data_IF_597238766256
#
_entry.id   IF_597238766256
#
_cell.length_a   1.000
_cell.length_b   1.000
_cell.length_c   1.000
_cell.angle_alpha   90.00
_cell.angle_beta   90.00
_cell.angle_gamma   90.00
#
_symmetry.space_group_name_H-M   'P 1'
#
loop_
_entity.id
_entity.type
_entity.pdbx_description
1 polymer ?
#
# COMPACT_ATOMS: atom_id res chain seq x y z
N UNK A 1 -18.92 -21.93 0.55
CA UNK A 1 -18.14 -21.82 1.86
C UNK A 1 -19.58 -20.87 2.43
N UNK A 2 -20.09 -21.54 3.19
CA UNK A 2 -21.42 -20.86 4.57
C UNK A 2 -20.85 -19.65 5.23
N UNK A 3 -19.28 -19.18 5.26
CA UNK A 3 -19.14 -18.13 5.91
C UNK A 3 -18.30 -17.03 5.23
N UNK A 4 -18.67 -17.00 3.91
CA UNK A 4 -18.74 -15.32 2.80
C UNK A 4 -17.14 -15.09 3.00
N UNK A 5 -16.96 -16.35 3.03
CA UNK A 5 -15.04 -16.56 2.75
C UNK A 5 -14.77 -16.50 1.06
N UNK A 6 -14.38 -15.44 -0.07
CA UNK A 6 -13.99 -15.60 -1.25
C UNK A 6 -13.12 -16.87 -1.80
N UNK A 7 -13.86 -17.61 -2.71
CA UNK A 7 -13.20 -18.99 -2.89
C UNK A 7 -12.13 -18.66 -3.97
N UNK A 8 -11.18 -19.91 -4.07
CA UNK A 8 -9.97 -19.82 -5.03
C UNK A 8 -10.30 -19.14 -6.60
N UNK A 9 -11.06 -20.13 -6.98
CA UNK A 9 -11.89 -20.18 -8.25
C UNK A 9 -12.50 -18.79 -8.50
N UNK A 10 -12.78 -18.49 -8.03
CA UNK A 10 -13.52 -16.81 -7.92
C UNK A 10 -11.73 -15.33 -8.32
N UNK A 11 -11.21 -15.83 -7.30
CA UNK A 11 -10.00 -15.21 -7.36
C UNK A 11 -9.06 -15.44 -8.90
N UNK A 12 -9.35 -16.68 -9.56
CA UNK A 12 -8.72 -17.38 -10.15
C UNK A 12 -9.66 -16.64 -11.50
N UNK A 13 -10.50 -16.46 -11.55
CA UNK A 13 -11.49 -15.96 -12.55
C UNK A 13 -10.98 -14.90 -13.34
N UNK A 14 -10.19 -14.06 -12.56
CA UNK A 14 -9.98 -12.31 -12.91
C UNK A 14 -11.01 -11.31 -13.18
N UNK A 15 -12.09 -11.79 -12.34
CA UNK A 15 -13.15 -10.80 -11.96
C UNK A 15 -12.94 -9.97 -11.11
N UNK A 16 -12.18 -9.98 -10.13
CA UNK A 16 -11.93 -9.14 -9.35
C UNK A 16 -10.14 -8.61 -9.18
N UNK A 17 -10.19 -7.19 -9.35
CA UNK A 17 -9.12 -6.64 -8.75
C UNK A 17 -8.58 -7.29 -7.99
N UNK A 18 -7.28 -7.59 -7.80
CA UNK A 18 -6.49 -8.48 -6.79
C UNK A 18 -5.46 -7.23 -6.34
N UNK A 19 -5.85 -6.59 -5.20
CA UNK A 19 -4.76 -5.76 -4.00
C UNK A 19 -4.16 -6.94 -3.12
N UNK A 20 -2.99 -6.49 -2.97
CA UNK A 20 -1.94 -6.40 -1.43
C UNK A 20 -2.02 -5.59 -0.40
N UNK A 21 -2.56 -5.38 0.63
CA UNK A 21 -2.63 -4.43 1.53
C UNK A 21 -0.78 -5.09 2.26
N UNK A 22 -0.03 -3.69 2.12
CA UNK A 22 0.78 -4.23 3.06
C UNK A 22 1.41 -2.83 4.59
N UNK A 23 1.36 -4.15 5.42
CA UNK A 23 1.39 -3.10 6.49
C UNK A 23 2.35 -4.09 7.72
N UNK A 24 2.89 -3.41 8.65
CA UNK A 24 3.15 -3.88 9.55
C UNK A 24 2.52 -4.26 11.06
N UNK A 25 1.38 -5.08 11.24
CA UNK A 25 0.51 -4.78 11.84
C UNK A 25 1.15 -4.96 13.79
N UNK A 26 2.44 -5.49 13.78
CA UNK A 26 2.74 -4.86 15.08
C UNK A 26 3.06 -3.51 15.27
N UNK A 27 3.98 -3.09 14.83
CA UNK A 27 3.78 -1.16 14.85
C UNK A 27 2.66 -0.42 14.98
N UNK A 28 1.72 -1.17 14.07
CA UNK A 28 0.70 -0.50 13.82
C UNK A 28 -0.45 -0.64 15.56
N UNK A 29 -0.01 -2.14 15.97
CA UNK A 29 -0.65 -2.35 17.51
C UNK A 29 -0.55 -1.60 18.37
N UNK A 30 1.28 -1.55 17.91
CA UNK A 30 2.17 -0.23 19.17
C UNK A 30 1.26 1.02 19.00
N UNK A 31 1.58 1.47 17.94
CA UNK A 31 0.63 3.13 17.58
C UNK A 31 -0.72 3.24 18.02
N UNK A 32 -1.11 2.56 17.95
CA UNK A 32 -2.82 2.46 18.04
C UNK A 32 -2.99 1.81 20.18
N UNK A 33 -2.34 1.31 20.16
CA UNK A 33 -2.16 0.91 21.95
C UNK A 33 -3.89 0.52 21.91
N UNK A 34 -4.62 0.96 23.22
CA UNK A 34 -6.01 0.55 23.38
C UNK A 34 -7.01 0.69 22.21
N UNK A 35 -6.72 1.53 21.30
CA UNK A 35 -7.55 1.34 20.32
C UNK A 35 -7.05 0.76 19.11
N UNK A 36 -6.28 -0.09 19.27
CA UNK A 36 -6.17 -1.38 17.81
C UNK A 36 -7.01 -2.23 17.61
N UNK A 37 -7.92 -2.71 18.55
CA UNK A 37 -9.73 -3.50 18.08
C UNK A 37 -10.29 -3.18 17.06
N UNK A 38 -10.71 -1.00 17.60
CA UNK A 38 -10.84 -0.45 16.93
C UNK A 38 -10.64 -0.68 15.22
N UNK A 39 -9.54 -0.08 14.95
CA UNK A 39 -8.81 -0.10 13.88
C UNK A 39 -8.69 -1.37 12.95
N UNK A 40 -8.23 -2.35 13.75
CA UNK A 40 -8.50 -3.76 12.92
C UNK A 40 -10.00 -4.04 12.41
N UNK A 41 -11.15 -3.73 13.69
CA UNK A 41 -12.58 -3.91 13.01
C UNK A 41 -12.76 -2.80 11.53
N UNK A 42 -12.51 -1.95 11.81
CA UNK A 42 -12.86 -1.01 10.68
C UNK A 42 -11.88 -1.61 9.78
N UNK A 43 -10.83 -1.99 9.38
CA UNK A 43 -10.23 -2.56 8.26
C UNK A 43 -10.53 -3.45 7.84
N UNK A 44 -10.86 -4.51 8.83
CA UNK A 44 -11.44 -5.65 8.51
C UNK A 44 -13.43 -5.38 7.75
N UNK A 45 -13.93 -4.63 8.24
CA UNK A 45 -15.39 -4.24 7.29
C UNK A 45 -14.75 -3.03 6.35
N UNK A 46 -13.92 -3.00 5.94
CA UNK A 46 -13.36 -2.12 4.67
C UNK A 46 -12.89 -3.40 3.92
N UNK A 47 -11.94 -4.42 4.09
CA UNK A 47 -11.69 -5.26 3.48
C UNK A 47 -12.96 -6.15 2.64
N UNK A 48 -13.77 -6.36 3.56
CA UNK A 48 -15.68 -6.79 3.69
C UNK A 48 -16.41 -6.23 2.02
N UNK A 49 -16.32 -4.83 2.50
CA UNK A 49 -16.86 -3.79 1.58
C UNK A 49 -16.10 -4.06 0.30
N UNK A 50 -14.73 -4.07 -0.24
CA UNK A 50 -13.94 -4.24 -1.42
C UNK A 50 -15.12 -5.40 -1.94
N UNK A 51 -14.58 -6.49 -1.61
CA UNK A 51 -15.11 -7.79 -1.83
C UNK A 51 -16.29 -7.14 -2.87
N UNK A 52 -17.20 -6.73 -1.81
CA UNK A 52 -18.71 -6.49 -2.72
C UNK A 52 -18.53 -5.50 -4.34
N UNK A 53 -16.97 -4.29 -4.19
CA UNK A 53 -16.40 -3.55 -5.38
C UNK A 53 -16.13 -4.34 -6.11
N UNK A 54 -16.22 -5.79 -6.00
CA UNK A 54 -15.27 -6.37 -7.03
C UNK A 54 -13.61 -6.16 -7.11
N UNK A 55 -13.52 -5.66 -5.81
CA UNK A 55 -11.23 -5.92 -5.35
C UNK A 55 -11.52 -6.54 -4.33
N UNK A 56 -10.34 -8.21 -4.53
CA UNK A 56 -10.11 -8.84 -3.37
C UNK A 56 -8.56 -8.34 -2.85
N UNK A 57 -8.68 -7.67 -1.69
CA UNK A 57 -7.44 -7.44 -0.67
C UNK A 57 -7.08 -8.92 0.12
N UNK A 58 -5.67 -9.71 -0.13
CA UNK A 58 -4.92 -9.78 0.77
C UNK A 58 -3.91 -9.16 1.94
N UNK A 59 -3.67 -9.77 2.86
CA UNK A 59 -2.78 -8.89 3.65
C UNK A 59 -1.30 -9.68 3.77
N UNK A 60 -0.53 -8.87 3.64
CA UNK A 60 0.83 -8.78 3.61
C UNK A 60 1.32 -8.19 5.02
N UNK A 61 1.45 -8.86 5.88
CA UNK A 61 1.32 -8.55 7.18
C UNK A 61 3.14 -8.71 7.38
N UNK A 62 4.41 -7.51 7.31
CA UNK A 62 5.61 -7.63 7.51
C UNK A 62 6.39 -7.88 8.60
N UNK A 63 5.17 -7.86 10.09
CA UNK A 63 6.07 -8.29 11.21
C UNK A 63 5.91 -10.15 10.97
N UNK A 64 4.64 -11.14 10.63
CA UNK A 64 4.92 -12.32 10.64
C UNK A 64 5.87 -12.89 9.82
N UNK A 65 6.91 -12.25 9.20
CA UNK A 65 7.97 -12.47 8.56
C UNK A 65 9.00 -12.45 10.19
N UNK A 66 9.81 -14.11 10.05
CA UNK A 66 11.02 -14.37 10.43
C UNK A 66 12.05 -12.90 9.99
N UNK A 67 12.20 -12.26 9.50
CA UNK A 67 12.84 -11.19 8.73
C UNK A 67 12.66 -10.16 9.94
N UNK A 68 11.45 -10.08 9.81
CA UNK A 68 11.40 -8.55 10.83
C UNK A 68 11.46 -8.94 12.52
N UNK A 69 11.32 -10.18 13.00
CA UNK A 69 11.66 -10.13 14.30
C UNK A 69 13.04 -9.65 14.83
N UNK A 70 13.94 -9.80 14.25
CA UNK A 70 15.41 -9.27 14.19
C UNK A 70 15.45 -7.72 13.98
N UNK A 71 14.78 -6.92 13.17
CA UNK A 71 15.49 -5.29 12.90
C UNK A 71 13.84 -4.72 12.34
N UNK A 72 13.47 -3.99 12.34
CA UNK A 72 12.26 -3.09 11.42
C UNK A 72 13.41 -3.26 9.76
N UNK A 73 12.62 -3.90 9.11
CA UNK A 73 12.82 -4.47 7.89
C UNK A 73 13.03 -3.17 7.02
N UNK A 74 14.63 -3.23 5.94
CA UNK A 74 14.53 -1.98 4.89
C UNK A 74 13.69 -2.61 4.18
N UNK A 75 13.50 -1.38 3.46
CA UNK A 75 12.78 -1.44 1.84
C UNK A 75 13.35 -2.82 1.10
N UNK A 76 14.31 -2.80 1.11
CA UNK A 76 14.53 -3.27 0.01
C UNK A 76 14.14 -5.22 0.47
N UNK A 77 14.24 -5.36 1.79
CA UNK A 77 13.45 -7.22 2.19
C UNK A 77 12.02 -6.67 2.08
N UNK A 78 11.21 -5.62 2.07
CA UNK A 78 9.81 -5.52 1.83
C UNK A 78 9.64 -5.76 0.36
N UNK A 79 10.48 -5.27 -0.25
CA UNK A 79 10.57 -5.63 -1.89
C UNK A 79 10.59 -7.32 -2.19
N UNK A 80 11.79 -7.65 -1.42
CA UNK A 80 12.06 -9.23 -1.63
C UNK A 80 10.52 -9.50 -1.27
N UNK A 81 9.76 -9.30 0.09
CA UNK A 81 8.87 -9.92 0.44
C UNK A 81 7.39 -9.85 -0.44
N UNK A 82 7.23 -8.83 -1.23
CA UNK A 82 6.54 -8.72 -2.18
C UNK A 82 6.41 -9.55 -3.54
N UNK A 83 7.80 -9.61 -3.85
CA UNK A 83 7.95 -10.26 -4.96
C UNK A 83 7.79 -11.86 -4.28
N UNK A 84 8.10 -12.41 -3.42
CA UNK A 84 7.62 -13.55 -3.26
C UNK A 84 6.33 -14.16 -3.17
N UNK A 85 5.28 -13.34 -2.12
CA UNK A 85 4.22 -13.04 -2.45
C UNK A 85 3.49 -12.99 -4.16
N UNK A 86 4.37 -11.83 -4.69
CA UNK A 86 3.76 -12.35 -6.31
C UNK A 86 4.16 -13.46 -6.69
N UNK A 87 5.30 -14.43 -6.49
CA UNK A 87 5.66 -15.19 -7.03
C UNK A 87 4.48 -16.56 -6.82
N UNK A 88 4.40 -16.89 -5.33
CA UNK A 88 3.41 -17.76 -5.00
C UNK A 88 2.02 -17.15 -5.75
N UNK A 89 1.66 -16.09 -5.38
CA UNK A 89 -0.12 -15.80 -6.27
C UNK A 89 0.23 -16.29 -7.54
N UNK A 90 1.50 -16.32 -8.58
CA UNK A 90 1.79 -16.55 -9.87
C UNK A 90 1.36 -18.17 -9.91
N UNK A 91 2.17 -18.80 -9.08
CA UNK A 91 2.06 -20.19 -9.08
C UNK A 91 0.39 -20.54 -8.66
N UNK A 92 -0.08 -20.39 -7.50
CA UNK A 92 -1.27 -20.85 -7.16
C UNK A 92 -2.57 -20.29 -7.96
N UNK A 93 -2.25 -18.91 -8.47
CA UNK A 93 -3.57 -17.96 -8.83
C UNK A 93 -3.87 -18.04 -10.18
N UNK A 94 -2.27 -17.99 -11.04
CA UNK A 94 -1.73 -17.47 -11.99
C UNK A 94 -2.02 -16.28 -12.36
N UNK A 95 -2.23 -15.44 -11.33
CA UNK A 95 -2.00 -13.72 -11.22
C UNK A 95 -1.54 -13.23 -10.33
N UNK A 96 -0.95 -11.82 -11.07
CA UNK A 96 -0.15 -10.86 -9.89
C UNK A 96 -1.11 -9.85 -9.35
N UNK A 97 -0.44 -9.43 -8.27
CA UNK A 97 -1.51 -8.29 -7.46
C UNK A 97 -1.46 -7.04 -9.10
N UNK A 98 -2.92 -6.35 -9.08
CA UNK A 98 -3.32 -5.19 -9.37
C UNK A 98 -2.43 -3.80 -8.56
N UNK A 99 -2.77 -3.90 -7.51
CA UNK A 99 -2.35 -2.91 -6.50
C UNK A 99 -1.81 -3.12 -5.49
N UNK A 100 -0.47 -2.42 -5.04
CA UNK A 100 -0.65 -2.31 -3.34
C UNK A 100 -1.01 -1.32 -2.54
N UNK A 101 -2.02 -1.20 -1.22
CA UNK A 101 -2.65 -0.61 -0.55
C UNK A 101 -2.02 -0.60 0.65
N UNK A 102 -0.85 0.40 0.77
CA UNK A 102 0.08 0.75 2.15
C UNK A 102 -0.69 1.08 3.26
N UNK A 103 -0.75 0.49 4.36
CA UNK A 103 -1.29 1.27 5.83
C UNK A 103 0.13 1.49 6.67
N UNK A 104 -0.30 3.02 6.53
CA UNK A 104 1.16 3.58 7.77
C UNK A 104 1.93 4.10 7.11
N UNK A 105 2.85 5.32 7.95
CA UNK A 105 3.95 6.03 7.31
C UNK A 105 5.23 5.36 7.52
N UNK A 106 6.29 6.09 6.98
CA UNK A 106 7.77 5.95 6.80
C UNK A 106 8.04 4.61 8.10
N UNK A 107 7.48 4.85 9.41
CA UNK A 107 7.64 3.82 10.81
C UNK A 107 7.51 2.99 10.43
N UNK A 108 6.23 2.70 9.97
CA UNK A 108 5.49 1.41 9.62
C UNK A 108 5.98 0.92 8.41
N UNK A 109 6.02 1.12 7.35
CA UNK A 109 6.48 0.61 6.68
C UNK A 109 7.66 1.79 5.58
N UNK A 110 8.39 1.55 5.65
CA UNK A 110 9.73 2.39 5.07
C UNK A 110 9.56 2.62 3.56
N UNK A 111 9.61 4.29 3.20
CA UNK A 111 9.73 4.70 1.98
C UNK A 111 11.10 4.05 1.01
N UNK A 112 11.72 4.06 0.07
CA UNK A 112 12.58 3.85 -0.50
C UNK A 112 13.32 5.26 -0.62
N UNK A 113 14.94 5.35 -0.12
CA UNK A 113 15.57 6.65 -0.29
C UNK A 113 16.90 6.49 -1.12
N UNK A 114 16.53 7.65 -2.10
CA UNK A 114 17.84 7.38 -3.76
C UNK A 114 18.09 8.96 -3.17
N UNK A 115 19.58 9.14 -4.07
CA UNK A 115 20.34 10.20 -3.93
C UNK A 115 19.72 11.26 -4.84
N UNK A 116 19.16 12.48 -4.12
CA UNK A 116 19.09 13.62 -5.35
C UNK A 116 19.72 13.48 -6.34
N UNK A 117 19.38 13.48 -7.85
CA UNK A 117 20.10 13.89 -9.12
C UNK A 117 20.22 15.44 -9.04
N UNK A 118 19.16 16.44 -8.69
CA UNK A 118 18.86 17.61 -9.22
C UNK A 118 20.09 18.74 -8.05
N UNK A 119 20.59 19.22 -8.81
CA UNK A 119 21.24 19.66 -8.41
C UNK A 119 21.34 21.31 -7.44
N UNK A 120 19.55 21.79 -7.82
CA UNK A 120 19.78 23.32 -7.06
C UNK A 120 18.76 22.53 -6.12
N UNK A 121 18.40 20.90 -5.65
CA UNK A 121 17.52 21.16 -4.93
C UNK A 121 18.63 20.59 -3.31
N UNK A 122 17.99 21.45 -2.61
CA UNK A 122 18.72 21.43 -0.88
C UNK A 122 18.66 20.32 -0.66
N UNK A 123 17.61 18.79 -0.87
CA UNK A 123 17.30 17.66 -0.25
C UNK A 123 18.06 17.22 -0.96
N UNK A 124 19.04 16.04 -0.19
CA UNK A 124 20.37 15.32 -0.68
C UNK A 124 19.60 13.86 -1.00
N UNK A 125 18.28 13.37 -0.53
CA UNK A 125 17.43 12.18 -0.74
C UNK A 125 16.17 12.28 -1.01
N UNK A 126 15.53 11.45 -2.14
CA UNK A 126 13.87 11.70 -2.27
C UNK A 126 13.64 10.40 -1.68
N UNK A 127 12.31 10.40 -0.69
CA UNK A 127 11.92 9.33 -0.48
C UNK A 127 10.60 9.25 -1.57
N UNK A 128 10.23 7.66 -2.08
CA UNK A 128 9.44 7.23 -2.72
C UNK A 128 8.72 5.96 -2.36
N UNK A 129 7.65 5.55 -2.57
CA UNK A 129 6.53 4.50 -2.33
C UNK A 129 6.72 4.07 -3.93
N UNK A 130 7.52 4.46 -4.77
CA UNK A 130 7.61 3.72 -6.26
C UNK A 130 8.42 2.26 -6.48
N UNK A 131 9.18 2.08 -5.90
CA UNK A 131 9.88 0.94 -5.70
C UNK A 131 9.03 -0.56 -5.38
N UNK A 132 7.70 -0.22 -4.65
CA UNK A 132 7.09 -0.91 -4.47
C UNK A 132 6.18 -0.97 -5.97
N UNK A 133 6.00 -0.43 -6.33
CA UNK A 133 5.33 -0.73 -7.83
C UNK A 133 5.48 -0.66 -9.07
N UNK A 134 7.46 -0.89 -8.72
CA UNK A 134 8.46 -1.13 -9.60
C UNK A 134 8.66 -2.90 -9.27
N UNK A 135 8.29 -3.27 -8.29
CA UNK A 135 9.34 -4.77 -7.83
C UNK A 135 10.79 -4.63 -7.81
N UNK A 136 11.44 -3.60 -8.01
CA UNK A 136 12.87 -4.01 -8.17
C UNK A 136 13.33 -3.01 -6.51
N UNK A 137 14.57 -3.82 -6.74
CA UNK A 137 15.41 -3.32 -5.29
C UNK A 137 16.84 -2.88 -5.78
N UNK A 138 16.88 -2.38 -7.15
CA UNK A 138 17.13 -1.63 -7.84
C UNK A 138 16.96 0.23 -7.33
N UNK A 139 18.18 0.50 -7.33
CA UNK A 139 18.18 2.42 -7.32
C UNK A 139 17.20 2.89 -9.04
N UNK A 140 16.12 3.01 -8.61
CA UNK A 140 15.21 3.79 -9.74
C UNK A 140 15.88 4.56 -10.79
N UNK A 141 16.83 5.50 -10.25
CA UNK A 141 17.78 6.54 -10.94
C UNK A 141 18.72 6.18 -11.47
N UNK A 142 19.32 5.14 -11.51
CA UNK A 142 20.85 4.22 -11.48
C UNK A 142 20.68 3.43 -12.94
N UNK A 143 19.11 3.39 -13.46
CA UNK A 143 18.99 2.73 -15.35
C UNK A 143 18.40 4.45 -15.73
N UNK A 144 20.04 4.66 -16.07
CA UNK A 144 19.63 5.63 -17.26
C UNK A 144 19.40 5.19 -18.57
N UNK A 145 18.09 6.01 -18.94
CA UNK A 145 17.39 5.53 -20.16
C UNK A 145 16.42 4.56 -19.82
N UNK A 146 16.21 3.73 -19.08
CA UNK A 146 14.59 2.83 -18.74
C UNK A 146 14.16 3.86 -17.85
N UNK A 147 13.26 4.25 -18.74
CA UNK A 147 11.55 4.67 -17.55
C UNK A 147 11.33 3.56 -16.82
N UNK A 148 11.11 4.01 -15.47
CA UNK A 148 10.61 2.70 -14.41
C UNK A 148 9.36 2.97 -14.57
N UNK A 149 9.01 1.89 -15.72
CA UNK A 149 7.54 1.42 -15.69
C UNK A 149 6.98 1.03 -14.54
N UNK A 150 5.98 1.52 -13.61
CA UNK A 150 5.25 0.81 -12.47
C UNK A 150 4.52 -0.20 -13.13
N UNK A 151 4.37 -1.45 -12.32
CA UNK A 151 4.05 -2.50 -12.72
C UNK A 151 2.99 -2.54 -11.72
N UNK A 152 2.88 -2.30 -10.73
CA UNK A 152 1.78 -2.14 -9.94
C UNK A 152 1.04 -0.56 -9.49
N UNK A 153 -0.31 -0.68 -9.16
CA UNK A 153 -0.95 0.97 -8.85
C UNK A 153 -0.08 0.58 -7.22
N UNK A 154 -0.08 2.06 -6.62
CA UNK A 154 0.73 2.12 -5.01
C UNK A 154 0.29 3.36 -4.98
N UNK A 155 -1.14 2.93 -3.52
CA UNK A 155 -1.76 3.96 -2.92
C UNK A 155 -1.18 3.84 -1.62
N UNK A 156 -0.33 5.21 -0.39
CA UNK A 156 -0.43 4.87 0.44
C UNK A 156 -1.40 5.58 1.93
N UNK A 157 -1.87 5.35 3.33
CA UNK A 157 -2.42 5.64 3.82
C UNK A 157 -1.35 5.96 5.04
N UNK A 158 -0.87 7.14 5.20
CA UNK A 158 -0.58 7.24 6.25
C UNK A 158 -0.84 7.41 7.57
N UNK A 159 -0.70 6.91 8.68
CA UNK A 159 -0.85 7.14 9.86
C UNK A 159 -0.42 8.17 10.93
N UNK A 160 -0.26 9.55 10.12
CA UNK A 160 0.67 10.44 11.18
C UNK A 160 0.33 10.61 12.31
N UNK A 161 1.13 11.59 13.79
CA UNK A 161 0.37 11.90 14.50
C UNK A 161 -0.66 12.32 14.88
N UNK A 162 -1.63 12.00 15.28
CA UNK A 162 -2.90 12.22 15.76
C UNK A 162 -3.88 11.92 14.42
N UNK A 163 -3.58 10.40 13.71
CA UNK A 163 -3.92 10.00 13.17
C UNK A 163 -4.88 8.71 13.87
N UNK A 164 -6.50 8.92 14.41
CA UNK A 164 -5.94 7.65 15.23
C UNK A 164 -7.69 6.76 14.79
N UNK A 165 -8.32 5.79 15.19
CA UNK A 165 -8.88 4.89 14.68
C UNK A 165 -10.55 5.43 14.01
N UNK A 166 -10.70 6.88 14.97
CA UNK A 166 -11.67 7.27 14.58
C UNK A 166 -11.93 8.22 13.00
N UNK A 167 -10.63 9.09 13.05
CA UNK A 167 -10.06 9.25 11.65
C UNK A 167 -10.03 8.15 10.02
N UNK A 168 -9.31 7.02 10.92
CA UNK A 168 -9.20 6.35 9.84
C UNK A 168 -10.69 5.25 9.14
N UNK A 169 -11.75 5.22 10.22
CA UNK A 169 -13.20 4.93 10.18
C UNK A 169 -13.99 6.14 8.96
N UNK A 170 -13.85 7.20 9.87
CA UNK A 170 -14.27 8.64 8.64
C UNK A 170 -13.69 8.80 7.46
N UNK A 171 -12.28 8.74 7.31
CA UNK A 171 -11.62 7.80 6.20
C UNK A 171 -12.19 7.27 5.35
N UNK A 172 -12.42 5.74 5.74
CA UNK A 172 -13.35 4.91 4.91
C UNK A 172 -14.57 4.93 4.73
N UNK A 173 -15.58 5.18 5.12
CA UNK A 173 -16.71 6.07 5.41
C UNK A 173 -16.78 7.14 4.09
N UNK A 174 -16.15 8.33 3.98
CA UNK A 174 -15.72 8.81 2.70
C UNK A 174 -15.68 8.09 1.69
N UNK A 175 -14.76 7.24 1.47
CA UNK A 175 -13.94 6.51 0.32
C UNK A 175 -15.43 5.44 0.24
N UNK A 176 -16.17 5.01 1.09
CA UNK A 176 -17.33 4.89 0.08
C UNK A 176 -18.69 5.60 -0.48
N UNK A 177 -18.80 6.64 0.38
CA UNK A 177 -19.20 7.51 -0.57
C UNK A 177 -18.99 8.25 -1.84
N UNK A 178 -17.86 8.63 -1.46
CA UNK A 178 -17.08 8.96 -2.87
C UNK A 178 -17.58 7.84 -3.79
N UNK A 179 -17.41 6.38 -3.87
CA UNK A 179 -17.24 5.86 -5.02
C UNK A 179 -18.59 5.67 -5.15
N UNK A 180 -19.27 5.66 -4.37
CA UNK A 180 -20.88 5.44 -4.73
C UNK A 180 -21.67 6.69 -5.70
N UNK A 181 -21.14 7.38 -5.55
CA UNK A 181 -21.74 9.25 -6.38
C UNK A 181 -19.96 9.90 -7.15
N UNK A 182 -20.00 9.52 -8.68
CA UNK A 182 -18.70 9.66 -9.12
C UNK A 182 -18.94 11.16 -9.18
N UNK A 183 -17.90 11.98 -8.50
CA UNK A 183 -17.37 13.21 -8.53
C UNK A 183 -18.31 13.91 -9.92
N UNK A 184 -18.97 15.05 -9.44
CA UNK A 184 -18.77 16.10 -10.60
C UNK A 184 -17.82 16.81 -10.15
N UNK A 185 -16.63 16.89 -11.57
CA UNK A 185 -15.77 17.47 -11.51
C UNK A 185 -15.76 18.70 -12.17
N UNK A 186 -16.68 19.51 -11.40
CA UNK A 186 -16.88 21.34 -11.80
C UNK A 186 -15.61 22.22 -11.67
N UNK A 187 -14.67 21.40 -11.15
CA UNK A 187 -13.54 22.62 -10.89
C UNK A 187 -12.41 21.77 -10.66
N UNK A 188 -11.25 21.36 -11.65
CA UNK A 188 -9.41 21.33 -10.92
C UNK A 188 -8.92 22.45 -10.66
N UNK A 189 -8.34 22.47 -9.52
CA UNK A 189 -7.68 23.47 -9.36
C UNK A 189 -6.09 22.21 -9.33
N UNK A 190 -5.15 23.01 -9.55
CA UNK A 190 -3.51 22.34 -9.93
C UNK A 190 -3.06 23.20 -8.44
N UNK A 191 -2.36 22.66 -7.44
CA UNK A 191 -1.29 23.27 -6.61
C UNK A 191 -0.34 22.69 -7.22
N UNK A 192 0.94 24.12 -7.48
CA UNK A 192 2.04 23.66 -7.87
C UNK A 192 3.10 24.67 -7.16
N UNK A 193 3.78 23.45 -6.29
CA UNK A 193 5.03 23.95 -5.40
C UNK A 193 5.98 25.26 -6.31
N UNK A 194 6.04 26.25 -5.47
CA UNK A 194 6.64 27.60 -6.27
C UNK A 194 8.26 26.83 -5.68
N UNK A 195 8.92 25.55 -5.72
CA UNK A 195 10.23 25.41 -4.84
C UNK A 195 11.08 25.32 -5.94
N UNK A 196 10.87 25.68 -7.55
CA UNK A 196 11.32 25.32 -8.49
C UNK A 196 11.83 26.72 -9.48
N UNK A 197 11.35 27.85 -8.87
CA UNK A 197 11.82 29.45 -9.64
C UNK A 197 12.78 29.70 -9.72
#
# INVERSE_FOLDING_TARGET
DPEGGMSISLLKSGRYELGLILTDLSKLREQFGANYPTFERTLNEYIAYKISDRCAYLMLDVSDNLIAKMQSPSWQQIVGLINNANGFLKEHLSRTPDTIFILGDNDVIPMGRFPNHIITDPDREVETDLIYSTLSDSDPWQQAGTALVPQLKVGRLPFGMGFGPDKFSHYLANIREKVSRPPEVSKVSGVSAKVWE
#
